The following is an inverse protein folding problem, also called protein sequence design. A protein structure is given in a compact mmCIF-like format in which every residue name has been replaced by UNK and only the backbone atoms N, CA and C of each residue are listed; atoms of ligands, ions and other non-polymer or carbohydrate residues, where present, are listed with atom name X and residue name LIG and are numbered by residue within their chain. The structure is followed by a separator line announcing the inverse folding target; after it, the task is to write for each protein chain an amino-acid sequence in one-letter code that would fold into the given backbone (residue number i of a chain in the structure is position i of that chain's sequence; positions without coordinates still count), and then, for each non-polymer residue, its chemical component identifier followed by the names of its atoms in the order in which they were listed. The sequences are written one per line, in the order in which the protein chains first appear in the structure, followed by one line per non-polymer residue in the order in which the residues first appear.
data_IF_907401206774
#
_entry.id   IF_907401206774
#
_cell.length_a   1.000
_cell.length_b   1.000
_cell.length_c   1.000
_cell.angle_alpha   90.00
_cell.angle_beta   90.00
_cell.angle_gamma   90.00
#
_symmetry.space_group_name_H-M   'P 1'
#
loop_
_entity.id
_entity.type
_entity.pdbx_description
1 polymer ?
#
# COMPACT_ATOMS: atom_id res chain seq x y z
N UNK A 1 -13.67 21.61 -3.59
CA UNK A 1 -14.21 20.50 -3.15
C UNK A 1 -12.64 19.88 -3.18
N UNK A 2 -12.11 19.94 -2.16
CA UNK A 2 -10.94 19.32 -1.82
C UNK A 2 -11.17 17.95 -1.53
N UNK A 3 -11.14 17.10 -2.70
CA UNK A 3 -11.09 16.21 -2.69
C UNK A 3 -10.16 14.87 -1.53
N UNK A 4 -10.80 14.23 -0.58
CA UNK A 4 -10.45 13.43 0.27
C UNK A 4 -9.49 12.07 -0.18
N UNK A 5 -8.73 12.82 -1.28
CA UNK A 5 -7.76 12.11 -2.40
C UNK A 5 -7.26 10.98 -1.15
N UNK A 6 -6.45 11.93 -0.34
CA UNK A 6 -5.82 10.97 1.02
C UNK A 6 -6.18 9.77 1.62
N UNK A 7 -7.46 9.91 2.13
CA UNK A 7 -8.55 9.19 2.16
C UNK A 7 -9.06 8.18 1.47
N UNK A 8 -9.29 8.40 0.56
CA UNK A 8 -10.08 7.13 -0.76
C UNK A 8 -9.06 6.34 -0.97
N UNK A 9 -7.55 7.28 -1.25
CA UNK A 9 -5.99 6.36 -1.77
C UNK A 9 -6.09 5.31 -0.52
N UNK A 10 -5.84 5.68 0.80
CA UNK A 10 -5.84 4.96 1.96
C UNK A 10 -6.91 3.61 1.69
N UNK A 11 -7.93 4.19 1.95
CA UNK A 11 -9.18 2.86 1.99
C UNK A 11 -8.51 1.97 0.31
N UNK A 12 -8.76 2.49 -0.76
CA UNK A 12 -7.64 1.62 -1.58
C UNK A 12 -7.00 0.48 -1.34
N UNK A 13 -6.03 1.10 -0.62
CA UNK A 13 -4.45 0.55 -0.41
C UNK A 13 -4.93 -0.52 0.87
N UNK A 14 -5.91 -0.31 2.02
CA UNK A 14 -6.54 -0.91 3.24
C UNK A 14 -6.72 -2.35 2.39
N UNK A 15 -7.88 -2.00 1.12
CA UNK A 15 -8.49 -2.76 0.44
C UNK A 15 -7.52 -4.18 0.16
N UNK A 16 -6.81 -3.50 -0.78
CA UNK A 16 -5.80 -4.42 -1.38
C UNK A 16 -4.91 -5.17 -0.41
N UNK A 17 -4.30 -4.53 0.59
CA UNK A 17 -3.76 -5.06 1.50
C UNK A 17 -4.32 -6.43 2.09
N UNK A 18 -5.65 -6.07 2.35
CA UNK A 18 -6.80 -7.35 2.69
C UNK A 18 -6.81 -8.72 1.73
N UNK A 19 -7.10 -8.45 0.54
CA UNK A 19 -6.86 -9.46 -0.98
C UNK A 19 -5.77 -10.18 -0.44
N UNK A 20 -4.42 -9.15 -0.85
CA UNK A 20 -3.50 -10.12 -1.09
C UNK A 20 -3.00 -10.87 0.10
N UNK A 21 -3.32 -10.43 1.34
CA UNK A 21 -2.81 -11.06 2.97
C UNK A 21 -3.72 -12.25 2.92
N UNK A 22 -4.94 -12.24 2.67
CA UNK A 22 -5.97 -13.85 2.35
C UNK A 22 -5.20 -14.42 1.47
N UNK A 23 -4.55 -14.48 0.14
CA UNK A 23 -3.99 -14.48 -0.77
C UNK A 23 -3.14 -15.75 -0.19
N UNK A 24 -1.99 -14.51 0.09
CA UNK A 24 -1.20 -15.09 1.06
C UNK A 24 -1.07 -16.51 2.19
N UNK A 25 -2.21 -16.21 2.97
CA UNK A 25 -2.66 -16.98 3.71
C UNK A 25 -3.10 -18.87 3.23
N UNK A 26 -4.23 -18.48 1.88
CA UNK A 26 -4.59 -19.61 1.46
C UNK A 26 -3.10 -19.88 0.27
N UNK A 27 -1.72 -19.46 -0.32
CA UNK A 27 -1.39 -19.87 -0.77
C UNK A 27 -0.42 -20.86 0.38
N UNK A 28 -0.19 -20.28 1.49
CA UNK A 28 0.80 -20.64 2.36
C UNK A 28 -0.05 -22.36 2.90
N UNK A 29 -0.95 -22.44 3.21
CA UNK A 29 -2.04 -23.05 3.54
C UNK A 29 -2.13 -24.36 2.58
N UNK A 30 -1.89 -24.03 1.47
CA UNK A 30 -2.05 -25.11 0.33
C UNK A 30 -1.11 -25.34 -0.48
N UNK A 31 0.63 -24.60 0.19
CA UNK A 31 1.80 -25.05 -0.47
C UNK A 31 2.76 -25.34 0.17
N UNK A 32 2.00 -25.01 1.59
CA UNK A 32 3.20 -25.12 2.99
C UNK A 32 4.28 -24.17 2.85
N UNK A 33 4.65 -23.64 1.77
CA UNK A 33 5.83 -22.20 1.20
C UNK A 33 5.20 -21.11 1.95
N UNK A 34 5.93 -20.57 3.18
CA UNK A 34 5.63 -19.27 3.06
C UNK A 34 5.60 -18.49 1.96
N UNK A 35 4.26 -17.87 1.30
CA UNK A 35 4.67 -16.95 0.14
C UNK A 35 4.74 -15.65 1.20
N UNK A 36 5.17 -14.58 0.28
CA UNK A 36 5.02 -13.29 0.44
C UNK A 36 6.38 -12.74 1.21
N UNK A 37 7.59 -12.78 1.69
CA UNK A 37 8.67 -12.05 2.75
C UNK A 37 8.85 -11.30 0.96
N UNK A 38 9.25 -11.61 -0.57
CA UNK A 38 9.50 -10.60 -1.29
C UNK A 38 8.24 -9.37 -1.74
N UNK A 39 6.86 -10.00 -1.74
CA UNK A 39 5.95 -9.54 -1.23
C UNK A 39 5.57 -8.17 -0.43
N UNK A 40 5.73 -8.95 0.77
CA UNK A 40 5.66 -7.78 2.06
C UNK A 40 6.86 -7.18 2.01
N UNK A 41 8.12 -7.06 1.91
CA UNK A 41 8.99 -6.20 1.43
C UNK A 41 8.60 -5.32 0.17
N UNK A 42 8.09 -5.96 -1.23
CA UNK A 42 7.80 -4.87 -1.90
C UNK A 42 6.65 -4.02 -1.43
N UNK A 43 5.64 -4.31 -0.82
CA UNK A 43 4.54 -3.88 0.03
C UNK A 43 5.09 -2.45 0.69
N UNK A 44 5.95 -2.86 1.45
CA UNK A 44 6.60 -1.94 2.38
C UNK A 44 7.35 -0.54 1.54
N UNK A 45 8.18 -1.18 0.69
CA UNK A 45 8.73 -0.37 0.26
C UNK A 45 7.68 0.76 -1.01
N UNK A 46 6.79 0.44 -1.34
CA UNK A 46 5.53 1.08 -2.24
C UNK A 46 5.19 1.99 -1.21
N UNK A 47 4.54 1.43 0.00
CA UNK A 47 4.10 2.37 1.20
C UNK A 47 4.89 3.21 1.48
N UNK A 48 6.59 3.25 1.75
CA UNK A 48 7.24 3.84 2.06
C UNK A 48 7.76 5.30 1.13
N UNK A 49 7.43 4.91 -0.34
CA UNK A 49 7.38 5.75 -1.68
C UNK A 49 6.60 6.81 -1.21
N UNK A 50 5.12 5.89 -1.55
CA UNK A 50 3.86 6.72 -1.43
C UNK A 50 4.39 7.79 -0.45
N UNK A 51 4.28 7.42 0.79
CA UNK A 51 4.01 8.73 1.80
C UNK A 51 5.26 9.33 1.73
N UNK A 52 6.59 9.38 1.63
CA UNK A 52 7.45 10.31 1.07
C UNK A 52 6.72 11.34 0.09
N UNK A 53 6.39 10.79 -1.16
CA UNK A 53 5.81 11.69 -2.36
C UNK A 53 4.57 12.23 -1.86
N UNK A 54 3.79 11.73 -0.29
CA UNK A 54 2.64 12.85 -0.59
C UNK A 54 3.39 13.59 0.90
N UNK A 55 4.11 13.34 1.38
CA UNK A 55 5.00 14.35 2.33
C UNK A 55 5.61 15.70 1.20
N UNK A 56 6.35 14.86 0.72
CA UNK A 56 6.88 16.13 -0.38
C UNK A 56 5.73 16.99 -0.75
N UNK A 57 4.91 16.34 -1.92
CA UNK A 57 3.80 17.46 -2.36
C UNK A 57 3.20 18.56 -1.32
N UNK A 58 3.51 17.87 -0.14
CA UNK A 58 2.77 18.93 0.82
C UNK A 58 3.75 19.92 1.73
N UNK A 59 4.75 19.67 1.34
CA UNK A 59 5.44 20.30 1.55
C UNK A 59 6.29 21.45 0.62
N UNK A 60 6.21 21.06 -0.88
CA UNK A 60 6.20 21.18 -2.03
C UNK A 60 5.15 22.27 -2.41
N UNK A 61 3.80 22.78 -2.08
CA UNK A 61 2.69 22.64 -2.72
C UNK A 61 2.91 23.87 -3.88
N UNK A 62 1.79 23.39 -5.14
CA UNK A 62 2.35 23.98 -6.40
C UNK A 62 2.37 25.36 -6.73
N UNK A 63 3.51 26.26 -7.06
CA UNK A 63 3.16 27.49 -7.27
C UNK A 63 1.96 27.72 -8.08
N UNK A 64 1.31 29.01 -7.09
CA UNK A 64 -0.15 29.39 -7.90
C UNK A 64 0.34 29.98 -9.01
#
# INVERSE_FOLDING_TARGET
MELDIGRTGVAILLVLFLILGVEDVYVWTVSGVVPGIEFFVALVFVLVIAFIAIREAREHPPAR
#
